data_IF_192981843254
#
_entry.id   IF_192981843254
#
_cell.length_a   1.000
_cell.length_b   1.000
_cell.length_c   1.000
_cell.angle_alpha   90.00
_cell.angle_beta   90.00
_cell.angle_gamma   90.00
#
_symmetry.space_group_name_H-M   'P 1'
#
loop_
_entity.id
_entity.type
_entity.pdbx_description
1 polymer ?
#
# COMPACT_ATOMS: atom_id res chain seq x y z
N UNK A 1 20.60 6.15 3.06
CA UNK A 1 20.61 5.84 2.12
C UNK A 1 20.16 4.31 2.70
N UNK A 2 18.55 3.96 2.61
CA UNK A 2 18.91 2.40 2.80
C UNK A 2 18.54 1.72 1.72
N UNK A 3 19.45 1.08 1.37
CA UNK A 3 19.75 -0.06 0.92
C UNK A 3 18.44 -1.42 0.68
N UNK A 4 17.75 -1.55 -0.44
CA UNK A 4 17.32 -3.15 -0.12
C UNK A 4 17.86 -4.18 0.06
N UNK A 5 17.83 -5.30 1.35
CA UNK A 5 18.67 -6.56 1.86
C UNK A 5 17.68 -7.70 0.73
N UNK A 6 18.66 -7.99 -0.43
CA UNK A 6 17.87 -9.21 -1.15
C UNK A 6 18.19 -10.40 -0.51
N UNK A 7 17.04 -10.77 -0.68
CA UNK A 7 16.15 -12.70 0.32
C UNK A 7 16.95 -11.93 1.53
N UNK A 8 15.92 -11.41 2.72
CA UNK A 8 16.39 -10.99 3.90
C UNK A 8 15.83 -12.46 4.50
N UNK A 9 16.88 -12.29 5.55
CA UNK A 9 16.96 -14.00 6.65
C UNK A 9 16.61 -13.66 7.78
N UNK A 10 16.66 -14.91 8.32
CA UNK A 10 16.89 -14.79 10.15
C UNK A 10 18.46 -13.56 10.35
N UNK A 11 19.47 -14.14 9.80
CA UNK A 11 20.70 -13.66 9.75
C UNK A 11 20.63 -11.89 10.05
N UNK A 12 19.97 -11.99 8.61
CA UNK A 12 19.22 -10.09 8.64
C UNK A 12 18.86 -9.08 9.51
N UNK A 13 18.22 -9.84 10.29
CA UNK A 13 17.19 -9.70 10.66
C UNK A 13 18.26 -9.46 12.33
N UNK A 14 18.70 -10.37 12.68
CA UNK A 14 19.56 -10.56 13.72
C UNK A 14 20.72 -9.19 13.48
N UNK A 15 20.71 -9.21 12.63
CA UNK A 15 22.25 -7.97 12.28
C UNK A 15 21.37 -6.50 11.70
N UNK A 16 19.68 -6.36 11.86
CA UNK A 16 19.47 -5.40 12.10
C UNK A 16 19.20 -4.91 10.83
N UNK A 17 19.47 -5.13 9.62
CA UNK A 17 19.34 -4.96 7.98
C UNK A 17 18.27 -4.84 7.82
N UNK A 18 17.26 -5.49 8.56
CA UNK A 18 15.94 -5.67 8.28
C UNK A 18 14.93 -5.25 9.70
N UNK A 19 13.97 -4.83 8.90
CA UNK A 19 12.93 -4.58 10.26
C UNK A 19 12.04 -5.90 10.43
N UNK A 20 11.54 -5.79 11.41
CA UNK A 20 10.16 -7.16 11.50
C UNK A 20 8.68 -6.08 11.81
N UNK A 21 7.96 -5.72 10.90
CA UNK A 21 7.04 -5.24 11.03
C UNK A 21 5.78 -5.94 11.09
N UNK A 22 4.61 -5.45 11.74
CA UNK A 22 3.19 -5.88 12.20
C UNK A 22 1.83 -5.01 11.98
N UNK A 23 1.10 -5.36 10.68
CA UNK A 23 -0.06 -4.31 10.89
C UNK A 23 -1.19 -5.73 11.15
N UNK A 24 -2.31 -5.24 12.10
CA UNK A 24 -3.78 -6.07 12.47
C UNK A 24 -4.65 -5.29 10.93
N UNK A 25 -5.45 -6.04 10.05
CA UNK A 25 -6.45 -5.21 9.59
C UNK A 25 -7.78 -5.88 9.93
N UNK A 26 -8.76 -5.10 9.07
CA UNK A 26 -9.81 -5.86 9.63
C UNK A 26 -10.90 -5.21 8.40
N UNK A 27 -11.35 -5.75 7.55
CA UNK A 27 -12.42 -5.21 6.49
C UNK A 27 -13.91 -4.71 7.25
N UNK A 28 -14.10 -3.61 6.82
CA UNK A 28 -14.86 -2.90 7.74
C UNK A 28 -16.31 -3.24 6.06
N UNK A 29 -15.86 -2.80 4.96
CA UNK A 29 -16.32 -2.69 4.42
C UNK A 29 -16.40 -2.96 2.96
N UNK A 30 -16.67 -3.84 1.66
CA UNK A 30 -16.10 -3.97 0.60
C UNK A 30 -16.87 -3.86 -0.93
N UNK A 31 -16.60 -2.80 -2.16
CA UNK A 31 -17.34 -2.88 -2.96
C UNK A 31 -16.50 -2.83 -4.01
N UNK A 32 -16.89 -2.96 -5.22
CA UNK A 32 -16.84 -2.46 -6.74
C UNK A 32 -15.28 -2.39 -6.97
N UNK A 33 -14.83 -3.41 -6.52
CA UNK A 33 -13.11 -3.57 -6.00
C UNK A 33 -12.26 -2.82 -5.14
N UNK A 34 -12.84 -2.29 -4.45
CA UNK A 34 -11.95 -1.29 -2.82
C UNK A 34 -12.66 -2.00 -1.62
N UNK A 35 -11.90 -1.70 -0.50
CA UNK A 35 -12.51 -2.23 0.97
C UNK A 35 -12.00 -0.30 1.63
N UNK A 36 -12.52 -0.51 2.47
CA UNK A 36 -12.73 0.14 3.80
C UNK A 36 -11.80 -0.64 5.01
N UNK A 37 -10.71 -0.24 5.37
CA UNK A 37 -9.78 -0.76 6.38
C UNK A 37 -9.66 -0.42 7.50
N UNK A 38 -10.14 -1.07 8.39
CA UNK A 38 -9.17 -0.94 9.77
C UNK A 38 -8.31 -1.00 10.04
N UNK A 39 -7.28 0.05 10.30
CA UNK A 39 -5.58 -0.85 10.43
C UNK A 39 -5.09 -0.39 12.02
N UNK A 40 -4.35 -1.66 12.62
CA UNK A 40 -3.78 -1.33 13.27
C UNK A 40 -2.29 -1.52 13.82
N UNK A 41 -1.56 -0.70 13.32
CA UNK A 41 -0.03 -1.08 13.17
C UNK A 41 0.46 -1.35 14.86
N UNK A 42 0.86 -2.52 15.12
CA UNK A 42 1.82 -3.73 16.40
C UNK A 42 2.98 -2.42 16.40
N UNK A 43 3.64 -2.30 15.42
CA UNK A 43 5.25 -1.89 15.17
C UNK A 43 4.42 -0.20 14.63
N UNK A 44 5.65 0.65 14.92
CA UNK A 44 5.79 1.64 14.14
C UNK A 44 7.22 2.34 13.15
N UNK A 45 6.80 1.87 11.76
CA UNK A 45 8.03 2.32 11.09
C UNK A 45 7.39 3.08 9.67
N UNK A 46 8.23 4.03 9.16
CA UNK A 46 7.88 4.43 7.72
C UNK A 46 7.08 4.01 7.04
N UNK A 47 6.10 4.93 6.62
CA UNK A 47 5.57 3.98 4.89
C UNK A 47 4.72 2.12 5.51
N UNK A 48 4.70 2.04 6.31
CA UNK A 48 4.82 0.64 7.19
C UNK A 48 3.36 0.23 6.86
N UNK A 49 2.36 1.13 6.47
CA UNK A 49 0.90 0.80 6.37
C UNK A 49 0.63 0.78 4.50
N UNK A 50 1.27 1.80 4.49
CA UNK A 50 1.12 1.84 2.43
C UNK A 50 1.74 0.91 1.56
N UNK A 51 3.17 -0.13 2.35
CA UNK A 51 3.85 -1.27 2.06
C UNK A 51 2.93 -2.11 2.15
N UNK A 52 2.47 -2.46 3.82
CA UNK A 52 1.59 -3.75 4.33
C UNK A 52 0.37 -3.55 3.09
N UNK A 53 -0.27 -2.39 2.94
CA UNK A 53 -1.53 -2.51 1.69
C UNK A 53 -1.14 -2.92 0.36
N UNK A 54 0.11 -2.79 0.07
CA UNK A 54 0.73 -3.07 -1.40
C UNK A 54 0.78 -4.54 -1.82
N UNK A 55 1.61 -5.34 -0.44
CA UNK A 55 1.61 -6.38 -0.03
C UNK A 55 0.64 -7.66 0.18
N UNK A 56 -0.52 -6.80 0.35
CA UNK A 56 -1.91 -7.29 0.23
C UNK A 56 -2.55 -7.26 -0.85
N UNK A 57 -2.42 -6.52 -2.22
CA UNK A 57 -2.64 -6.40 -3.42
C UNK A 57 -3.54 -5.67 -3.10
N UNK A 58 -3.63 -4.50 -2.35
CA UNK A 58 -4.97 -3.43 -2.22
C UNK A 58 -4.03 -2.45 -1.45
N UNK A 59 -3.48 -1.89 -2.32
CA UNK A 59 -2.75 -0.20 -2.08
C UNK A 59 -3.81 0.52 -1.75
N UNK A 60 -3.22 1.85 -0.84
CA UNK A 60 -4.38 2.65 -0.50
C UNK A 60 -4.60 3.75 -1.39
N UNK A 61 -5.90 4.16 -1.75
CA UNK A 61 -5.87 5.07 -2.52
C UNK A 61 -5.56 6.99 -2.27
N UNK A 62 -4.70 7.12 -3.41
CA UNK A 62 -3.77 8.23 -3.21
C UNK A 62 -2.27 7.71 -3.08
N UNK A 63 -2.11 6.67 -3.14
CA UNK A 63 -0.42 5.97 -2.82
C UNK A 63 0.01 6.13 -4.03
N UNK A 64 0.35 7.32 -4.52
CA UNK A 64 1.54 7.21 -5.70
C UNK A 64 3.13 6.46 -5.73
N UNK A 65 3.49 6.83 -4.29
CA UNK A 65 4.69 5.54 -4.24
C UNK A 65 4.73 4.16 -4.50
N UNK A 66 3.86 3.39 -3.89
CA UNK A 66 4.21 2.03 -3.57
C UNK A 66 2.70 1.35 -4.52
N UNK A 67 1.79 1.78 -4.85
CA UNK A 67 0.86 1.09 -5.50
C UNK A 67 1.47 0.67 -7.52
N UNK A 68 2.01 1.64 -7.81
CA UNK A 68 2.97 0.95 -9.36
C UNK A 68 3.14 -0.43 -9.37
N UNK A 69 3.37 -1.04 -7.78
CA UNK A 69 3.83 -2.61 -7.55
C UNK A 69 2.69 -3.02 -7.94
N UNK A 70 1.50 -3.31 -7.76
CA UNK A 70 0.36 -3.76 -8.20
C UNK A 70 -0.25 -3.49 -9.20
N UNK A 71 0.37 -4.54 -10.19
CA UNK A 71 -0.48 -5.17 -11.72
C UNK A 71 -1.15 -5.79 -11.93
N UNK A 72 -1.91 -6.03 -12.64
CA UNK A 72 -2.67 -6.60 -12.94
C UNK A 72 -2.43 -7.58 -14.38
N UNK A 73 -2.97 -8.66 -13.93
CA UNK A 73 -2.64 -9.87 -15.45
C UNK A 73 -4.34 -10.81 -15.23
N UNK A 74 -4.61 -10.25 -16.60
CA UNK A 74 -6.28 -10.63 -16.59
C UNK A 74 -7.60 -10.32 -15.42
N UNK A 75 -6.87 -9.57 -15.47
CA UNK A 75 -8.39 -8.72 -13.99
C UNK A 75 -7.83 -9.18 -12.84
N UNK A 76 -6.55 -10.19 -12.64
CA UNK A 76 -5.91 -10.59 -11.32
C UNK A 76 -4.78 -9.98 -10.83
N UNK A 77 -4.48 -9.42 -9.44
CA UNK A 77 -3.82 -8.44 -9.32
C UNK A 77 -2.71 -9.37 -8.71
N UNK A 78 -1.48 -8.78 -8.91
CA UNK A 78 -0.08 -9.78 -8.56
C UNK A 78 1.22 -8.31 -8.35
N UNK A 79 2.07 -9.13 -7.36
CA UNK A 79 2.82 -8.03 -6.96
C UNK A 79 3.83 -8.08 -7.77
N UNK A 80 4.44 -6.41 -8.53
CA UNK A 80 5.65 -6.88 -9.22
C UNK A 80 6.82 -6.74 -8.16
N UNK A 81 8.12 -7.12 -8.68
CA UNK A 81 9.59 -7.01 -7.82
C UNK A 81 9.80 -5.18 -8.07
N UNK A 82 10.19 -4.68 -7.06
CA UNK A 82 10.74 -2.91 -6.56
C UNK A 82 11.51 -3.11 -8.12
N UNK A 83 12.49 -3.65 -8.57
CA UNK A 83 13.18 -3.38 -9.93
C UNK A 83 12.49 -2.77 -10.58
N UNK A 84 11.46 -3.25 -10.99
CA UNK A 84 10.59 -3.58 -12.50
C UNK A 84 9.84 -2.49 -12.54
N UNK A 85 9.94 -1.86 -11.46
CA UNK A 85 8.37 -0.61 -11.43
C UNK A 85 8.97 0.62 -11.52
N UNK A 86 8.75 1.03 -12.39
CA UNK A 86 8.74 2.73 -12.56
C UNK A 86 8.11 3.82 -11.94
N UNK A 87 8.71 4.65 -10.73
CA UNK A 87 7.88 5.46 -9.95
C UNK A 87 6.58 6.33 -10.75
N UNK A 88 5.53 5.84 -10.88
CA UNK A 88 4.51 6.48 -11.29
C UNK A 88 3.73 6.64 -10.45
N UNK A 89 2.23 7.45 -10.66
CA UNK A 89 1.27 7.90 -10.21
C UNK A 89 0.48 6.99 -10.29
N UNK A 90 -0.44 6.86 -8.83
CA UNK A 90 -1.42 5.87 -8.45
C UNK A 90 -2.03 5.67 -10.16
N UNK A 91 -2.38 4.03 -10.82
CA UNK A 91 -3.20 4.30 -12.00
C UNK A 91 -4.59 3.77 -11.43
N UNK A 92 -5.54 3.83 -11.38
CA UNK A 92 -6.97 3.12 -11.30
C UNK A 92 -7.64 3.00 -12.32
N UNK A 93 -8.45 1.95 -12.34
CA UNK A 93 -9.45 1.67 -13.04
C UNK A 93 -10.65 2.91 -14.14
N UNK A 94 -11.19 2.53 -15.37
CA UNK A 94 -11.80 3.89 -15.44
C UNK A 94 -13.14 3.57 -15.00
N UNK A 95 -13.53 2.45 -14.57
CA UNK A 95 -14.74 2.37 -13.71
C UNK A 95 -15.03 3.04 -12.21
N UNK A 96 -13.83 2.77 -11.57
CA UNK A 96 -13.56 3.42 -10.46
C UNK A 96 -13.59 5.03 -10.56
N UNK A 97 -12.56 5.48 -11.66
CA UNK A 97 -12.56 6.75 -11.84
C UNK A 97 -13.78 7.79 -11.76
N UNK A 98 -14.86 6.98 -12.39
CA UNK A 98 -16.07 7.70 -13.02
C UNK A 98 -17.24 7.32 -11.54
N UNK A 99 -16.39 6.26 -11.07
CA UNK A 99 -17.76 6.28 -9.68
C UNK A 99 -17.10 7.72 -8.78
N UNK A 100 -15.42 7.67 -8.50
CA UNK A 100 -15.25 8.78 -7.94
C UNK A 100 -15.49 10.05 -8.27
N UNK A 101 -15.72 10.21 -9.13
CA UNK A 101 -15.78 11.58 -10.39
C UNK A 101 -14.48 12.33 -10.28
N UNK A 102 -13.32 11.35 -10.62
CA UNK A 102 -12.21 11.97 -11.18
C UNK A 102 -11.46 11.65 -12.25
N UNK A 103 -11.02 13.13 -12.77
CA UNK A 103 -10.52 12.79 -14.09
C UNK A 103 -8.84 12.43 -14.01
N UNK A 104 -8.20 11.90 -15.02
CA UNK A 104 -6.71 11.51 -14.44
C UNK A 104 -5.43 12.25 -14.18
N UNK A 105 -5.97 13.95 -14.01
CA UNK A 105 -4.95 14.88 -14.19
C UNK A 105 -5.44 14.88 -12.26
N UNK A 106 -6.74 14.96 -11.95
CA UNK A 106 -7.44 14.95 -10.60
C UNK A 106 -6.28 14.00 -9.91
N UNK A 107 -6.74 12.99 -10.49
CA UNK A 107 -6.24 11.94 -9.90
C UNK A 107 -4.43 11.94 -9.20
N UNK A 108 -3.88 12.25 -10.24
CA UNK A 108 -2.20 12.76 -9.96
C UNK A 108 -1.95 13.55 -8.22
N UNK A 109 -3.23 14.43 -8.03
CA UNK A 109 -2.93 15.14 -6.86
C UNK A 109 -4.09 14.60 -5.62
N UNK A 110 -4.34 13.10 -5.84
CA UNK A 110 -5.49 12.52 -4.77
C UNK A 110 -4.15 12.31 -3.74
N UNK A 111 -4.93 12.83 -2.72
CA UNK A 111 -3.86 12.50 -0.90
C UNK A 111 -4.02 11.59 -0.76
N UNK A 112 -3.19 10.70 0.15
CA UNK A 112 -3.27 9.22 0.52
C UNK A 112 -4.40 8.84 1.15
N UNK A 113 -5.07 8.34 1.06
CA UNK A 113 -6.82 8.02 2.13
C UNK A 113 -6.24 6.77 3.20
N UNK A 114 -5.18 7.70 4.25
CA UNK A 114 -4.69 6.72 5.48
C UNK A 114 -4.84 7.59 6.90
N UNK A 115 -5.92 7.18 7.35
CA UNK A 115 -6.91 8.71 8.28
C UNK A 115 -6.46 8.13 9.99
N UNK A 116 -5.47 8.86 10.68
CA UNK A 116 -5.90 7.99 11.96
C UNK A 116 -7.23 8.31 12.69
N UNK A 117 -8.22 7.41 12.49
CA UNK A 117 -9.40 7.22 13.83
C UNK A 117 -9.49 7.02 14.80
N UNK A 118 -8.28 6.38 15.59
CA UNK A 118 -8.29 6.65 17.10
C UNK A 118 -6.94 6.34 17.61
N UNK A 119 -6.75 6.66 18.37
CA UNK A 119 -5.69 6.75 19.92
C UNK A 119 -5.82 6.52 21.18
N UNK A 120 -5.82 5.71 21.58
CA UNK A 120 -5.90 5.38 22.82
C UNK A 120 -4.72 5.29 23.68
N UNK A 121 -4.44 6.32 24.67
CA UNK A 121 -3.62 6.93 25.26
C UNK A 121 -3.57 6.49 26.77
N UNK A 122 -2.85 6.05 27.95
CA UNK A 122 -3.07 4.95 28.80
C UNK A 122 -3.53 5.93 30.19
#
# INVERSE_FOLDING_TARGET
QVVPVLAPGRRSLARKEVKNTLTRYRVLGAAGGCALLQLQPKTAFPEQLSVHLTLLLCPALGDHQHSSRVGRVLGVPFLLPPESVPSRTQVLDEALLQRLGLSPQQLRHLPLHIHLQELVLP
#
